data_IF_056043060667
#
_entry.id   IF_056043060667
#
_cell.length_a   1.000
_cell.length_b   1.000
_cell.length_c   1.000
_cell.angle_alpha   90.00
_cell.angle_beta   90.00
_cell.angle_gamma   90.00
#
_symmetry.space_group_name_H-M   'P 1'
#
loop_
_entity.id
_entity.type
_entity.pdbx_description
1 polymer ?
#
# COMPACT_ATOMS: atom_id res chain seq x y z
N UNK A 1 7.42 -7.19 -14.42
CA UNK A 1 8.36 -8.14 -13.96
C UNK A 1 9.90 -8.16 -14.32
N UNK A 2 10.70 -8.50 -13.25
CA UNK A 2 12.52 -8.13 -13.79
C UNK A 2 12.91 -8.92 -14.65
N UNK A 3 14.39 -9.27 -14.60
CA UNK A 3 14.87 -9.49 -15.99
C UNK A 3 14.65 -11.08 -15.95
N UNK A 4 14.81 -11.27 -14.91
CA UNK A 4 14.14 -12.91 -15.14
C UNK A 4 12.51 -13.33 -15.38
N UNK A 5 11.86 -12.72 -15.36
CA UNK A 5 10.32 -12.53 -15.00
C UNK A 5 9.61 -13.16 -13.99
N UNK A 6 10.37 -12.66 -12.93
CA UNK A 6 9.82 -12.91 -11.64
C UNK A 6 8.85 -10.99 -11.43
N UNK A 7 7.56 -11.95 -10.50
CA UNK A 7 6.31 -10.32 -10.65
C UNK A 7 6.99 -10.09 -9.12
N UNK A 8 7.56 -8.71 -9.04
CA UNK A 8 7.96 -8.02 -7.78
C UNK A 8 7.08 -6.31 -7.70
N UNK A 9 6.62 -6.62 -6.21
CA UNK A 9 6.90 -5.14 -6.38
C UNK A 9 6.87 -3.88 -5.95
N UNK A 10 6.96 -2.77 -5.47
CA UNK A 10 7.18 -1.44 -4.92
C UNK A 10 6.42 -0.96 -4.13
N UNK A 11 6.43 -1.39 -2.79
CA UNK A 11 5.18 -1.08 -1.90
C UNK A 11 4.45 0.57 -2.12
N UNK A 12 5.59 1.78 -1.91
CA UNK A 12 5.21 2.96 -2.10
C UNK A 12 4.33 3.71 -3.64
N UNK A 13 4.96 2.55 -4.49
CA UNK A 13 4.07 2.76 -5.62
C UNK A 13 3.14 2.04 -6.01
N UNK A 14 2.88 1.13 -5.12
CA UNK A 14 1.69 -0.10 -5.29
C UNK A 14 0.81 0.89 -4.53
N UNK A 15 0.90 1.72 -3.46
CA UNK A 15 -0.15 2.03 -2.84
C UNK A 15 -0.46 3.75 -3.46
N UNK A 16 0.46 4.14 -4.40
CA UNK A 16 -0.03 5.66 -5.06
C UNK A 16 -1.24 4.78 -6.06
N UNK A 17 -0.73 3.76 -6.48
CA UNK A 17 -1.50 3.14 -7.58
C UNK A 17 -2.86 3.13 -7.79
N UNK A 18 -3.31 2.59 -6.29
CA UNK A 18 -4.47 1.84 -5.91
C UNK A 18 -5.26 3.61 -5.60
N UNK A 19 -4.19 4.32 -4.92
CA UNK A 19 -5.25 5.94 -4.34
C UNK A 19 -5.96 6.24 -5.64
N UNK A 20 -4.91 6.58 -7.12
CA UNK A 20 -4.69 6.58 -8.56
C UNK A 20 -6.33 6.33 -8.75
N UNK A 21 -6.67 4.46 -8.49
CA UNK A 21 -7.72 3.46 -8.77
C UNK A 21 -8.89 4.31 -8.52
N UNK A 22 -8.40 4.76 -7.31
CA UNK A 22 -9.84 4.73 -6.52
C UNK A 22 -10.82 6.38 -6.56
N UNK A 23 -9.42 7.50 -6.68
CA UNK A 23 -9.97 8.39 -7.64
C UNK A 23 -10.32 8.68 -8.75
N UNK A 24 -10.41 7.31 -9.52
CA UNK A 24 -11.01 7.34 -10.71
C UNK A 24 -12.49 6.94 -10.70
N UNK A 25 -12.98 6.23 -9.48
CA UNK A 25 -13.93 5.46 -9.36
C UNK A 25 -14.78 6.49 -7.93
N UNK A 26 -14.58 7.70 -7.67
CA UNK A 26 -15.32 8.18 -6.57
C UNK A 26 -16.89 7.79 -6.07
N UNK A 27 -17.83 7.24 -7.11
CA UNK A 27 -19.14 6.56 -6.35
C UNK A 27 -18.67 6.00 -5.59
N UNK A 28 -17.65 4.44 -6.29
CA UNK A 28 -17.24 3.31 -5.51
C UNK A 28 -16.55 3.73 -4.20
N UNK A 29 -15.61 4.70 -3.98
CA UNK A 29 -14.86 4.79 -3.01
C UNK A 29 -16.02 5.62 -1.63
N UNK A 30 -16.69 6.33 -2.12
CA UNK A 30 -18.15 6.72 -1.18
C UNK A 30 -18.58 5.93 -0.57
N UNK A 31 -19.26 5.04 -1.96
CA UNK A 31 -19.92 3.79 -1.15
C UNK A 31 -19.31 2.82 -0.32
N UNK A 32 -17.78 2.40 -0.59
CA UNK A 32 -17.07 1.81 0.42
C UNK A 32 -17.25 2.78 1.90
N UNK A 33 -16.55 4.07 1.99
CA UNK A 33 -16.41 4.89 2.97
C UNK A 33 -17.90 5.02 3.72
N UNK A 34 -18.73 4.79 3.26
CA UNK A 34 -20.30 5.26 4.21
C UNK A 34 -20.49 3.54 4.63
N UNK A 35 -20.51 2.55 3.33
CA UNK A 35 -20.57 1.15 4.63
C UNK A 35 -20.06 1.22 5.41
N UNK A 36 -18.79 1.24 5.75
CA UNK A 36 -17.68 0.98 6.51
C UNK A 36 -18.01 1.80 7.68
N UNK A 37 -18.28 3.23 7.68
CA UNK A 37 -18.78 3.94 8.36
C UNK A 37 -20.16 3.45 9.61
N UNK A 38 -20.93 2.69 7.98
CA UNK A 38 -22.61 2.29 9.05
C UNK A 38 -22.16 0.87 9.54
N UNK A 39 -21.04 0.33 9.36
CA UNK A 39 -20.30 -1.29 9.24
C UNK A 39 -20.04 -1.19 11.02
N UNK A 40 -19.48 0.12 11.29
CA UNK A 40 -19.12 0.26 12.98
C UNK A 40 -19.66 -0.04 14.04
N UNK A 41 -21.25 0.03 13.76
CA UNK A 41 -22.21 -0.74 14.40
C UNK A 41 -21.96 -2.05 14.27
N UNK A 42 -22.26 -2.84 15.77
CA UNK A 42 -21.84 -4.56 15.73
C UNK A 42 -23.17 -5.04 15.23
N UNK A 43 -24.47 -4.51 15.08
CA UNK A 43 -25.96 -4.88 14.84
C UNK A 43 -25.79 -4.34 12.88
N UNK A 44 -25.09 -3.81 12.22
CA UNK A 44 -25.03 -3.69 11.33
C UNK A 44 -24.79 -5.14 10.21
N UNK A 45 -25.61 -5.73 9.17
CA UNK A 45 -25.22 -6.83 8.54
C UNK A 45 -23.85 -6.52 7.78
N UNK A 46 -23.32 -5.58 7.54
CA UNK A 46 -21.90 -6.22 7.13
C UNK A 46 -20.92 -5.60 8.19
N UNK A 47 -21.32 -5.55 9.40
CA UNK A 47 -19.90 -5.47 10.55
C UNK A 47 -19.19 -6.77 10.22
N UNK A 48 -19.57 -7.79 10.24
CA UNK A 48 -18.20 -8.59 10.28
C UNK A 48 -17.39 -8.72 9.09
N UNK A 49 -18.31 -8.21 7.64
CA UNK A 49 -17.28 -7.99 6.32
C UNK A 49 -15.89 -7.04 6.94
N UNK A 50 -16.73 -5.66 7.50
CA UNK A 50 -15.83 -4.88 7.57
C UNK A 50 -14.47 -5.01 8.62
N UNK A 51 -14.86 -5.36 9.51
CA UNK A 51 -14.23 -5.73 10.68
C UNK A 51 -12.89 -6.64 10.63
N UNK A 52 -13.24 -8.04 9.74
CA UNK A 52 -12.18 -8.79 9.17
C UNK A 52 -11.05 -8.30 8.09
N UNK A 53 -11.70 -7.52 7.28
CA UNK A 53 -11.35 -6.71 6.18
C UNK A 53 -9.52 -6.24 6.15
N UNK A 54 -8.98 -5.75 7.26
CA UNK A 54 -7.85 -5.56 7.37
C UNK A 54 -6.74 -6.80 7.33
N UNK A 55 -7.41 -8.07 7.79
CA UNK A 55 -6.56 -8.73 8.13
C UNK A 55 -6.61 -9.88 6.38
N UNK A 56 -7.70 -9.98 5.89
CA UNK A 56 -8.33 -10.50 4.46
C UNK A 56 -7.41 -9.70 3.71
N UNK A 57 -7.42 -8.60 3.49
CA UNK A 57 -6.51 -7.25 2.85
C UNK A 57 -4.83 -7.72 3.29
N UNK A 58 -4.57 -7.78 4.11
CA UNK A 58 -2.82 -8.15 5.06
C UNK A 58 -2.86 -9.63 4.61
N UNK A 59 -3.47 -10.91 4.44
CA UNK A 59 -3.19 -11.80 3.80
C UNK A 59 -2.76 -11.98 2.47
N UNK A 60 -3.38 -10.95 1.56
CA UNK A 60 -3.49 -10.85 0.03
C UNK A 60 -1.92 -9.93 -0.01
N UNK A 61 -2.05 -8.87 0.78
CA UNK A 61 -0.28 -8.38 0.51
C UNK A 61 0.75 -8.81 1.14
N UNK A 62 0.66 -9.55 2.06
CA UNK A 62 1.66 -10.15 2.42
C UNK A 62 2.18 -11.07 1.62
N UNK A 63 1.72 -12.14 0.99
CA UNK A 63 1.83 -12.86 0.29
C UNK A 63 2.69 -12.24 -1.02
N UNK A 64 2.83 -10.82 -1.39
CA UNK A 64 3.31 -10.82 -2.53
C UNK A 64 5.11 -10.48 -2.33
N UNK A 65 5.75 -9.88 -3.01
CA UNK A 65 7.20 -10.36 -3.66
C UNK A 65 7.13 -8.40 -3.52
N UNK A 66 7.33 -8.01 -1.85
CA UNK A 66 7.85 -6.63 -1.87
C UNK A 66 9.37 -6.43 -1.79
N UNK A 67 9.51 -5.43 -2.54
CA UNK A 67 10.98 -4.38 -2.70
C UNK A 67 10.54 -3.65 -1.81
N UNK A 68 11.64 -3.89 -0.49
CA UNK A 68 11.09 -2.67 0.52
C UNK A 68 12.94 -2.97 1.21
N UNK A 69 13.25 -1.91 2.16
CA UNK A 69 14.54 -1.60 2.60
C UNK A 69 14.95 -2.89 3.32
N UNK A 70 16.29 -3.51 3.41
CA UNK A 70 16.55 -4.34 4.29
C UNK A 70 16.21 -4.01 5.68
N UNK A 71 16.26 -3.09 6.42
CA UNK A 71 15.86 -2.47 7.73
C UNK A 71 14.05 -3.22 8.20
N UNK A 72 13.85 -3.15 6.87
CA UNK A 72 12.18 -3.85 7.29
C UNK A 72 11.73 -4.90 6.77
N UNK A 73 11.60 -5.90 7.98
CA UNK A 73 11.17 -7.32 8.54
C UNK A 73 9.72 -7.60 8.57
N UNK A 74 8.48 -8.46 8.37
CA UNK A 74 7.66 -8.72 8.41
C UNK A 74 6.84 -8.14 9.12
N UNK A 75 7.41 -8.16 10.33
CA UNK A 75 6.46 -7.22 11.17
C UNK A 75 6.49 -5.68 11.14
N UNK A 76 7.81 -5.25 10.82
CA UNK A 76 7.80 -3.62 10.15
C UNK A 76 6.65 -3.43 9.25
N UNK A 77 6.83 -4.44 8.09
CA UNK A 77 6.45 -4.24 6.90
C UNK A 77 4.19 -4.27 7.22
N UNK A 78 3.86 -5.00 8.44
CA UNK A 78 2.51 -5.02 8.79
C UNK A 78 2.23 -4.03 9.09
N UNK A 79 3.09 -3.53 10.21
CA UNK A 79 2.90 -1.87 10.97
C UNK A 79 3.15 -0.69 9.79
N UNK A 80 3.74 -0.69 8.77
CA UNK A 80 3.85 -0.12 7.92
C UNK A 80 2.69 0.29 6.42
N UNK A 81 2.05 -1.00 6.55
CA UNK A 81 1.08 -1.26 5.48
C UNK A 81 -0.89 -0.85 6.34
N UNK A 82 -0.40 -1.05 7.90
CA UNK A 82 -1.75 -0.52 8.77
C UNK A 82 -1.45 1.05 8.74
N UNK A 83 -0.16 1.28 8.63
CA UNK A 83 0.12 3.05 9.04
C UNK A 83 -0.26 3.81 7.47
N UNK A 84 -0.57 3.27 6.59
CA UNK A 84 -0.18 3.81 5.14
C UNK A 84 -1.73 3.68 4.82
N UNK A 85 -2.45 2.42 5.22
CA UNK A 85 -4.18 1.89 4.14
C UNK A 85 -5.10 3.06 5.43
N UNK A 86 -4.41 3.06 7.25
CA UNK A 86 -5.15 4.60 7.71
C UNK A 86 -5.10 5.84 7.49
N UNK A 87 -3.64 6.17 6.92
CA UNK A 87 -3.65 7.56 5.79
C UNK A 87 -4.45 7.68 4.37
N UNK A 88 -4.19 6.53 4.00
CA UNK A 88 -5.22 6.70 2.64
C UNK A 88 -6.99 6.94 3.16
N UNK A 89 -6.95 5.70 3.78
CA UNK A 89 -8.70 6.28 4.28
C UNK A 89 -8.83 7.20 4.30
N UNK A 90 -8.16 8.19 5.81
CA UNK A 90 -8.01 9.27 5.96
C UNK A 90 -8.23 10.43 4.77
N UNK A 91 -7.20 10.22 3.59
CA UNK A 91 -7.41 11.26 2.69
C UNK A 91 -8.65 10.81 1.80
N UNK A 92 -8.98 10.02 1.52
CA UNK A 92 -10.29 9.24 1.16
C UNK A 92 -11.60 9.95 1.40
N UNK A 93 -11.95 9.74 2.68
CA UNK A 93 -12.39 10.48 3.53
C UNK A 93 -12.73 12.12 3.54
N UNK A 94 -11.99 12.66 3.29
CA UNK A 94 -11.64 14.39 3.70
C UNK A 94 -11.43 14.88 1.99
N UNK A 95 -11.22 14.23 1.00
CA UNK A 95 -11.10 14.22 -0.04
C UNK A 95 -12.69 14.09 -0.70
N UNK A 96 -13.76 13.11 -0.04
CA UNK A 96 -15.13 13.41 -0.26
C UNK A 96 -15.91 14.03 0.47
N UNK A 97 -15.32 14.64 1.21
CA UNK A 97 -16.13 15.74 2.14
C UNK A 97 -16.15 17.25 1.98
N UNK A 98 -15.00 17.11 1.25
CA UNK A 98 -14.07 18.84 0.49
C UNK A 98 -14.01 18.36 -1.05
N UNK A 99 -14.81 19.29 -1.93
CA UNK A 99 -14.19 18.93 -3.31
C UNK A 99 -13.20 19.93 -3.82
N UNK A 100 -12.34 20.63 -2.92
CA UNK A 100 -11.30 21.67 -3.11
C UNK A 100 -9.98 20.66 -2.67
N UNK A 101 -9.80 19.31 -2.14
CA UNK A 101 -8.19 18.21 -1.74
C UNK A 101 -8.17 17.62 -3.01
N UNK A 102 -7.31 18.00 -3.71
CA UNK A 102 -6.29 16.91 -4.30
C UNK A 102 -5.63 15.89 -3.34
N UNK A 103 -6.44 14.73 -3.67
CA UNK A 103 -5.68 13.25 -2.81
C UNK A 103 -4.80 13.34 -3.64
N UNK A 104 -4.28 13.02 -4.90
CA UNK A 104 -3.08 12.64 -4.92
C UNK A 104 -1.61 13.77 -4.58
N UNK A 105 -1.89 14.49 -4.65
CA UNK A 105 -0.88 15.67 -3.84
C UNK A 105 -0.51 15.52 -2.07
N UNK A 106 -1.73 15.08 -1.62
CA UNK A 106 -1.85 15.05 -0.24
C UNK A 106 -1.08 13.80 -0.06
N UNK A 107 -1.39 12.58 -0.69
CA UNK A 107 -0.54 11.37 -0.39
C UNK A 107 0.81 11.41 -0.93
N UNK A 108 1.26 12.64 -2.01
CA UNK A 108 3.26 12.68 -2.01
C UNK A 108 3.47 13.06 -0.96
N UNK A 109 2.58 14.50 -0.65
CA UNK A 109 3.29 14.97 0.98
C UNK A 109 3.21 13.53 1.82
N UNK A 110 2.08 13.13 2.12
CA UNK A 110 2.42 12.11 3.51
C UNK A 110 3.76 10.57 2.74
N UNK A 111 3.22 10.50 1.33
CA UNK A 111 4.78 9.31 1.29
C UNK A 111 5.81 10.44 1.11
N UNK A 112 6.33 11.09 1.18
CA UNK A 112 7.46 11.76 1.30
C UNK A 112 8.60 11.73 2.92
N UNK A 113 7.21 11.64 4.17
CA UNK A 113 7.33 11.22 5.30
C UNK A 113 7.33 9.70 5.87
N UNK A 114 6.45 9.37 5.10
CA UNK A 114 6.11 7.67 5.62
C UNK A 114 7.48 7.13 4.60
N UNK A 115 8.23 7.47 3.89
CA UNK A 115 9.29 6.77 2.83
C UNK A 115 10.17 7.37 2.99
N UNK A 116 10.89 8.16 3.69
CA UNK A 116 12.22 9.08 3.30
C UNK A 116 12.83 8.57 2.65
N UNK A 117 13.88 9.88 1.72
CA UNK A 117 14.84 9.60 0.68
C UNK A 117 15.86 8.50 1.14
N UNK A 118 16.83 9.13 2.53
CA UNK A 118 17.87 8.27 2.54
C UNK A 118 17.63 7.22 3.23
N UNK A 119 16.16 6.12 3.43
CA UNK A 119 16.11 4.66 3.43
C UNK A 119 15.59 4.09 2.49
N UNK A 120 14.44 4.31 1.63
CA UNK A 120 13.55 4.18 1.03
C UNK A 120 13.95 4.33 -1.04
N UNK A 121 15.49 5.52 -1.33
CA UNK A 121 15.87 5.34 -2.69
C UNK A 121 16.10 4.15 -3.17
N UNK A 122 15.05 4.14 -4.24
CA UNK A 122 15.50 2.72 -4.94
C UNK A 122 14.46 1.86 -5.11
N UNK A 123 13.92 2.44 -3.56
CA UNK A 123 12.75 1.02 -3.72
C UNK A 123 11.47 2.00 -3.64
N UNK A 124 11.19 2.90 -3.90
CA UNK A 124 10.05 3.77 -4.10
C UNK A 124 9.20 3.40 -5.32
N UNK A 125 9.99 3.74 -6.26
CA UNK A 125 9.36 3.31 -7.93
C UNK A 125 10.56 2.52 -9.16
N UNK A 126 10.05 1.62 -9.75
CA UNK A 126 10.85 0.93 -10.10
C UNK A 126 11.31 2.19 -11.56
N UNK A 127 11.47 2.97 -11.33
CA UNK A 127 11.80 4.17 -12.38
C UNK A 127 13.21 4.27 -11.36
N UNK A 128 13.39 4.35 -10.55
CA UNK A 128 14.67 4.57 -9.77
C UNK A 128 15.74 3.80 -9.65
N UNK A 129 15.50 2.58 -10.41
CA UNK A 129 16.38 1.81 -10.91
C UNK A 129 17.10 1.79 -12.29
N UNK A 130 17.82 2.90 -12.17
CA UNK A 130 18.22 3.52 -13.53
C UNK A 130 19.09 1.94 -14.15
N UNK A 131 19.10 1.83 -15.55
CA UNK A 131 20.15 1.01 -16.30
C UNK A 131 20.02 -0.78 -16.46
N UNK A 132 19.16 -1.29 -15.46
CA UNK A 132 19.17 -2.89 -15.29
C UNK A 132 18.32 -3.65 -15.14
N UNK A 133 17.23 -3.47 -16.84
CA UNK A 133 16.21 -4.03 -16.81
C UNK A 133 16.57 -5.95 -16.85
N UNK A 134 17.60 -6.29 -17.17
CA UNK A 134 18.17 -7.17 -16.72
C UNK A 134 18.61 -7.90 -15.46
N UNK A 135 18.51 -7.27 -14.33
CA UNK A 135 18.84 -7.78 -13.23
C UNK A 135 17.35 -8.49 -12.33
N UNK A 136 17.93 -9.32 -11.69
CA UNK A 136 17.25 -10.25 -10.46
C UNK A 136 17.02 -9.54 -9.22
N UNK A 137 15.74 -9.15 -9.51
CA UNK A 137 15.00 -8.40 -8.37
C UNK A 137 14.50 -9.66 -7.13
N UNK A 138 14.56 -10.11 -6.88
CA UNK A 138 14.00 -11.15 -6.18
C UNK A 138 14.83 -11.62 -5.04
N UNK A 139 16.18 -11.66 -4.83
CA UNK A 139 16.87 -11.56 -3.80
C UNK A 139 16.17 -10.09 -2.60
N UNK A 140 15.83 -9.10 -3.54
CA UNK A 140 15.84 -8.02 -2.63
C UNK A 140 14.45 -7.89 -1.69
N UNK A 141 13.61 -9.14 -2.12
CA UNK A 141 12.40 -9.43 -1.99
C UNK A 141 12.08 -9.42 -0.53
N UNK A 142 11.33 -9.34 0.50
CA UNK A 142 11.08 -9.23 1.46
C UNK A 142 10.81 -10.93 2.05
N UNK A 143 9.76 -11.65 1.13
CA UNK A 143 9.42 -13.12 1.05
C UNK A 143 11.03 -14.18 1.03
N UNK A 144 12.06 -13.78 -0.10
CA UNK A 144 12.96 -13.85 -0.08
C UNK A 144 13.84 -14.02 1.08
N UNK A 145 14.42 -12.61 1.88
CA UNK A 145 14.72 -13.01 2.80
C UNK A 145 14.51 -13.18 4.07
N UNK A 146 13.23 -13.37 4.26
CA UNK A 146 12.64 -14.52 5.27
C UNK A 146 12.71 -15.67 4.94
N UNK A 147 12.71 -16.31 3.92
CA UNK A 147 13.15 -17.69 3.48
C UNK A 147 14.74 -18.31 4.03
N UNK A 148 15.41 -17.35 4.17
CA UNK A 148 16.63 -17.22 4.36
C UNK A 148 16.95 -17.33 5.74
N UNK A 149 16.42 -17.04 6.16
CA UNK A 149 16.60 -16.54 8.12
C UNK A 149 16.44 -18.09 9.07
N UNK A 150 15.13 -18.47 8.41
CA UNK A 150 14.36 -19.59 8.67
C UNK A 150 14.90 -21.23 8.89
#
# INVERSE_FOLDING_TARGET
>A
MDGDGHCVYFFPRYMLNMLMHDVQRPELTQLYCVLSGEALNPEHPAHQFFAGRHMRNWEMIGSMNWIVPPSVNEEQFYNLYTLVTSAMDGIENRWLADDSINPIEEWINFSQIIFPEHEWTGFRDPTEREGDDSACLFNLTLSQRESMTN
#
